data_IF_461648434751
#
_entry.id   IF_461648434751
#
_cell.length_a   1.000
_cell.length_b   1.000
_cell.length_c   1.000
_cell.angle_alpha   90.00
_cell.angle_beta   90.00
_cell.angle_gamma   90.00
#
_symmetry.space_group_name_H-M   'P 1'
#
loop_
_entity.id
_entity.type
_entity.pdbx_description
1 polymer ?
#
# COMPACT_ATOMS: atom_id res chain seq x y z
N UNK A 1 19.83 -7.30 34.40
CA UNK A 1 18.20 -7.65 34.82
C UNK A 1 17.47 -7.09 33.52
N UNK A 2 17.91 -5.62 32.49
CA UNK A 2 17.26 -5.22 31.38
C UNK A 2 18.07 -6.21 30.32
N UNK A 3 18.61 -6.39 29.98
CA UNK A 3 19.41 -7.59 29.06
C UNK A 3 18.61 -9.19 29.29
N UNK A 4 18.74 -9.39 30.65
CA UNK A 4 18.14 -10.58 30.33
C UNK A 4 16.10 -10.50 30.09
N UNK A 5 15.81 -9.80 30.51
CA UNK A 5 13.98 -9.47 30.07
C UNK A 5 13.88 -8.67 28.64
N UNK A 6 15.15 -8.51 27.84
CA UNK A 6 15.05 -8.05 26.56
C UNK A 6 15.21 -9.37 25.94
N UNK A 7 16.13 -10.27 26.24
CA UNK A 7 16.12 -11.80 25.53
C UNK A 7 15.07 -12.75 25.94
N UNK A 8 14.11 -12.72 27.01
CA UNK A 8 13.40 -13.16 26.99
C UNK A 8 12.29 -12.87 26.50
N UNK A 9 12.32 -11.71 26.28
CA UNK A 9 10.83 -10.90 25.36
C UNK A 9 11.52 -10.91 24.03
N UNK A 10 12.32 -11.23 23.28
CA UNK A 10 12.74 -11.58 21.96
C UNK A 10 12.23 -13.36 22.07
N UNK A 11 12.84 -14.03 22.54
CA UNK A 11 12.48 -15.40 22.72
C UNK A 11 10.97 -15.68 22.70
N UNK A 12 10.59 -14.74 23.16
CA UNK A 12 8.66 -15.06 23.35
C UNK A 12 8.53 -14.37 22.06
N UNK A 13 8.94 -13.14 21.89
CA UNK A 13 8.51 -13.02 20.37
C UNK A 13 8.71 -13.55 19.35
N UNK A 14 9.45 -14.08 18.85
CA UNK A 14 9.76 -15.42 18.07
C UNK A 14 9.04 -16.68 18.06
N UNK A 15 8.40 -16.62 19.02
CA UNK A 15 7.37 -17.47 19.41
C UNK A 15 6.19 -17.41 19.01
N UNK A 16 5.60 -15.98 19.10
CA UNK A 16 4.49 -15.67 18.34
C UNK A 16 4.22 -15.94 17.08
N UNK A 17 3.46 -16.91 16.41
CA UNK A 17 3.27 -17.53 14.93
C UNK A 17 3.12 -15.87 14.39
N UNK A 18 2.47 -14.82 14.57
CA UNK A 18 2.54 -13.47 14.11
C UNK A 18 4.11 -13.05 13.70
N UNK A 19 5.12 -13.18 14.38
CA UNK A 19 6.35 -12.33 14.49
C UNK A 19 6.59 -13.43 13.56
N UNK A 20 6.83 -14.54 13.53
CA UNK A 20 6.79 -15.65 12.49
C UNK A 20 6.84 -15.24 11.19
N UNK A 21 5.73 -15.07 10.92
CA UNK A 21 4.70 -14.84 9.95
C UNK A 21 4.88 -13.33 9.12
N UNK A 22 5.06 -12.38 10.15
CA UNK A 22 5.56 -11.10 9.68
C UNK A 22 6.95 -10.51 9.66
N UNK A 23 8.11 -11.81 9.85
CA UNK A 23 9.05 -11.83 9.79
C UNK A 23 9.21 -12.65 7.78
N UNK A 24 8.39 -13.64 7.60
CA UNK A 24 8.10 -14.13 6.39
C UNK A 24 7.80 -13.03 5.44
N UNK A 25 6.94 -12.53 5.87
CA UNK A 25 6.03 -10.95 4.78
C UNK A 25 7.74 -10.56 4.44
N UNK A 26 7.95 -10.02 5.69
CA UNK A 26 9.55 -9.31 5.11
C UNK A 26 11.07 -9.96 4.24
N UNK A 27 11.08 -11.28 4.60
CA UNK A 27 11.52 -12.20 3.82
C UNK A 27 11.21 -12.36 2.54
N UNK A 28 9.55 -12.66 2.01
CA UNK A 28 9.24 -12.33 0.18
C UNK A 28 9.86 -11.92 -0.04
N UNK A 29 9.72 -11.73 -1.47
CA UNK A 29 10.31 -10.97 -2.60
C UNK A 29 9.69 -9.25 -2.25
N UNK A 30 8.59 -9.08 -2.11
CA UNK A 30 7.58 -7.84 -2.15
C UNK A 30 8.04 -7.70 -0.59
N UNK A 31 8.46 -7.89 0.35
CA UNK A 31 8.34 -7.57 1.52
C UNK A 31 9.72 -6.81 1.17
N UNK A 32 10.95 -7.56 0.74
CA UNK A 32 12.36 -6.96 0.16
C UNK A 32 12.06 -5.61 -0.73
N UNK A 33 10.91 -6.19 -1.89
CA UNK A 33 11.01 -4.22 -2.44
C UNK A 33 10.14 -3.04 -1.69
N UNK A 34 8.98 -3.33 -0.57
CA UNK A 34 8.83 -2.65 -0.02
C UNK A 34 9.75 -1.81 1.16
N UNK A 35 10.69 -2.76 1.69
CA UNK A 35 11.89 -2.03 2.11
C UNK A 35 12.66 -1.76 1.47
N UNK A 36 12.64 -1.98 0.10
CA UNK A 36 14.07 -1.23 -0.50
C UNK A 36 13.26 0.22 -1.02
N UNK A 37 12.04 0.43 -0.80
CA UNK A 37 12.10 1.50 -1.47
C UNK A 37 11.66 2.43 -0.15
N UNK A 38 11.27 1.85 0.70
CA UNK A 38 10.52 2.97 2.14
C UNK A 38 11.65 3.22 2.86
N UNK A 39 12.89 2.27 2.46
CA UNK A 39 14.33 2.67 3.63
C UNK A 39 15.45 2.59 2.63
N UNK A 40 15.29 2.83 1.51
CA UNK A 40 16.31 3.25 0.48
C UNK A 40 17.72 3.90 0.94
N UNK A 41 17.24 4.98 1.70
CA UNK A 41 19.03 6.12 2.32
C UNK A 41 19.07 5.40 3.52
N UNK A 42 18.46 4.86 4.28
CA UNK A 42 18.93 4.40 5.07
C UNK A 42 19.85 3.05 4.87
N UNK A 43 19.38 2.04 4.07
CA UNK A 43 19.86 0.77 3.85
C UNK A 43 21.27 1.37 2.87
N UNK A 44 21.31 2.74 2.10
CA UNK A 44 22.66 3.06 1.47
C UNK A 44 23.51 3.61 3.08
N UNK A 45 22.84 4.20 3.81
CA UNK A 45 23.83 4.51 5.28
C UNK A 45 24.20 3.59 5.91
N UNK A 46 23.51 2.56 5.95
CA UNK A 46 23.85 1.56 7.44
C UNK A 46 24.96 0.54 5.92
N UNK A 47 24.78 0.74 5.01
CA UNK A 47 25.95 0.22 3.94
C UNK A 47 27.56 0.89 4.00
N UNK A 48 27.47 2.44 4.01
CA UNK A 48 28.20 3.50 4.02
C UNK A 48 29.38 3.27 5.25
N UNK A 49 27.74 3.40 6.31
CA UNK A 49 28.62 3.21 8.07
C UNK A 49 29.81 1.67 7.93
N UNK A 50 29.34 0.87 7.35
CA UNK A 50 29.46 -0.27 7.32
C UNK A 50 31.07 -0.77 6.68
N UNK A 51 30.72 0.59 5.80
CA UNK A 51 32.31 -0.13 5.02
C UNK A 51 32.89 0.53 5.38
N UNK A 52 32.73 2.12 6.28
CA UNK A 52 33.59 3.12 7.02
C UNK A 52 34.30 2.21 8.18
N UNK A 53 33.16 1.41 9.26
CA UNK A 53 33.64 0.62 9.90
C UNK A 53 34.78 0.09 9.77
N UNK A 54 34.62 -1.19 8.30
CA UNK A 54 35.57 -1.80 8.11
C UNK A 54 36.70 -1.21 7.55
N UNK A 55 36.48 -0.13 7.15
CA UNK A 55 37.84 0.78 6.67
C UNK A 55 38.68 1.04 8.42
N UNK A 56 38.14 1.63 9.13
CA UNK A 56 38.23 2.01 10.09
C UNK A 56 39.32 0.44 10.97
N UNK A 57 38.75 -0.34 11.28
CA UNK A 57 39.23 -1.81 11.47
C UNK A 57 40.54 -1.98 10.61
N UNK A 58 40.51 -2.24 9.50
CA UNK A 58 41.52 -1.97 8.86
C UNK A 58 42.89 -1.03 8.97
N UNK A 59 42.51 0.13 8.71
CA UNK A 59 43.16 1.28 9.13
C UNK A 59 44.16 1.56 10.26
N UNK A 60 43.23 1.20 11.55
CA UNK A 60 43.67 1.07 12.68
C UNK A 60 44.03 -0.38 13.12
N UNK A 61 44.62 -1.51 12.01
CA UNK A 61 45.07 -2.57 12.37
C UNK A 61 46.36 -2.73 13.54
N UNK A 62 46.15 -2.01 14.80
CA UNK A 62 47.09 -1.82 15.91
C UNK A 62 45.94 -2.31 17.30
N UNK A 63 45.80 -3.99 17.19
CA UNK A 63 46.29 -4.45 18.61
C UNK A 63 44.89 -3.99 19.86
N UNK A 64 43.74 -3.12 19.48
CA UNK A 64 42.69 -2.51 20.71
C UNK A 64 41.55 -3.05 20.39
N UNK A 65 41.60 -4.02 19.29
CA UNK A 65 40.13 -4.68 19.15
C UNK A 65 40.18 -6.09 19.98
N UNK A 66 39.68 -6.11 20.74
CA UNK A 66 39.13 -7.58 21.48
C UNK A 66 38.85 -8.36 20.56
N UNK A 67 39.22 -9.74 20.55
CA UNK A 67 38.72 -10.46 19.63
C UNK A 67 37.63 -10.57 19.72
N UNK A 68 37.00 -10.71 18.80
CA UNK A 68 35.28 -11.46 18.56
C UNK A 68 35.15 -12.51 19.94
N UNK A 69 33.74 -12.06 20.06
CA UNK A 69 33.44 -13.56 20.80
C UNK A 69 32.50 -14.70 20.30
N UNK A 70 32.33 -14.30 19.52
CA UNK A 70 31.37 -15.23 18.46
C UNK A 70 32.42 -15.66 17.25
N UNK A 71 32.44 -17.28 17.54
CA UNK A 71 33.08 -18.14 16.12
C UNK A 71 33.01 -18.06 15.14
N UNK A 72 32.04 -17.46 14.26
CA UNK A 72 31.39 -17.42 13.25
C UNK A 72 32.37 -15.81 12.97
N UNK A 73 32.91 -14.83 13.39
CA UNK A 73 33.56 -13.76 13.03
C UNK A 73 34.52 -14.02 12.80
N UNK A 74 35.50 -15.25 13.77
CA UNK A 74 36.69 -15.47 13.76
C UNK A 74 37.40 -16.01 11.95
N UNK A 75 36.62 -16.62 11.49
CA UNK A 75 36.81 -16.94 9.95
C UNK A 75 36.59 -15.85 9.14
N UNK A 76 36.39 -14.68 9.71
CA UNK A 76 35.82 -13.53 8.26
C UNK A 76 36.74 -12.51 8.48
N UNK A 77 37.51 -12.43 9.78
CA UNK A 77 38.32 -11.57 10.12
C UNK A 77 39.59 -11.80 9.54
N UNK A 78 39.67 -13.08 8.58
CA UNK A 78 41.07 -13.37 7.90
C UNK A 78 40.37 -13.20 6.18
N UNK A 79 39.15 -12.82 5.86
CA UNK A 79 38.81 -12.69 4.50
C UNK A 79 38.68 -11.65 4.25
N UNK A 80 39.54 -10.65 4.16
CA UNK A 80 39.18 -8.91 3.66
C UNK A 80 38.05 -8.42 2.83
N UNK A 81 36.93 -8.53 3.02
CA UNK A 81 35.44 -7.87 2.44
C UNK A 81 35.34 -6.63 2.70
N UNK A 82 34.76 -5.31 2.04
CA UNK A 82 34.51 -4.62 2.09
C UNK A 82 33.55 -4.09 3.25
N UNK A 83 32.76 -4.69 3.83
CA UNK A 83 31.81 -4.88 4.33
C UNK A 83 31.92 -5.79 6.11
N UNK A 84 31.24 -5.55 6.86
CA UNK A 84 30.61 -6.24 8.11
C UNK A 84 30.29 -7.33 7.74
N UNK A 85 30.56 -8.74 8.56
CA UNK A 85 29.63 -10.01 8.27
C UNK A 85 28.00 -9.40 8.13
N UNK A 86 28.06 -8.86 9.37
CA UNK A 86 26.31 -9.01 9.58
C UNK A 86 25.35 -8.07 8.43
N UNK A 87 26.19 -6.99 7.64
CA UNK A 87 25.44 -6.31 6.54
C UNK A 87 25.74 -6.98 5.17
N UNK A 88 26.90 -7.93 5.45
CA UNK A 88 27.29 -8.58 4.12
C UNK A 88 26.14 -9.32 3.82
N UNK A 89 25.38 -10.43 5.21
CA UNK A 89 24.35 -11.35 5.00
C UNK A 89 23.38 -10.52 5.01
N UNK A 90 23.00 -9.63 5.41
CA UNK A 90 21.52 -8.88 4.87
C UNK A 90 21.70 -8.54 3.75
N UNK A 91 22.40 -7.83 2.84
CA UNK A 91 22.62 -7.91 1.47
C UNK A 91 22.32 -8.65 0.86
N UNK A 92 22.99 -9.66 0.99
CA UNK A 92 22.82 -10.97 0.36
C UNK A 92 21.25 -11.74 0.82
N UNK A 93 20.82 -12.02 1.82
CA UNK A 93 20.16 -12.14 1.61
C UNK A 93 18.69 -11.35 1.19
N UNK A 94 18.64 -9.75 1.03
CA UNK A 94 17.72 -8.88 -0.31
C UNK A 94 17.82 -9.13 -1.05
N UNK A 95 19.09 -8.88 -1.63
CA UNK A 95 19.56 -9.30 -2.65
C UNK A 95 19.20 -11.01 -3.41
N UNK A 96 18.68 -11.87 -2.79
CA UNK A 96 18.87 -13.64 -3.02
C UNK A 96 18.49 -13.62 -4.00
N UNK A 97 17.60 -12.71 -4.92
CA UNK A 97 16.89 -12.81 -6.17
C UNK A 97 16.82 -11.51 -6.45
N UNK A 98 17.25 -11.14 -7.22
CA UNK A 98 17.50 -9.90 -7.05
C UNK A 98 16.10 -9.08 -8.58
N UNK A 99 16.01 -9.73 -9.75
CA UNK A 99 15.35 -9.53 -10.48
C UNK A 99 14.02 -9.12 -10.02
N UNK A 100 13.19 -10.17 -9.11
CA UNK A 100 12.00 -10.38 -9.02
C UNK A 100 11.64 -8.85 -7.36
N UNK A 101 13.23 -9.00 -6.71
CA UNK A 101 12.83 -7.96 -5.80
C UNK A 101 12.83 -6.59 -6.58
N UNK A 102 14.00 -6.25 -7.49
CA UNK A 102 14.29 -4.85 -8.18
C UNK A 102 12.82 -4.79 -9.10
N UNK A 103 12.35 -5.44 -9.70
CA UNK A 103 10.57 -5.35 -10.48
C UNK A 103 9.71 -5.21 -9.72
N UNK A 104 9.76 -5.65 -8.75
CA UNK A 104 8.67 -5.38 -7.60
C UNK A 104 8.90 -4.08 -6.77
N UNK A 105 9.84 -3.84 -6.77
CA UNK A 105 9.96 -2.53 -5.94
C UNK A 105 9.87 -1.19 -7.01
N UNK A 106 10.18 -1.40 -8.46
CA UNK A 106 9.56 -0.29 -9.11
C UNK A 106 8.10 -0.57 -9.25
N UNK A 107 7.54 -1.39 -9.17
CA UNK A 107 5.48 -1.43 -8.63
C UNK A 107 5.23 -1.05 -7.92
N UNK A 108 5.83 -1.43 -6.80
CA UNK A 108 5.35 -0.51 -5.04
C UNK A 108 5.80 1.00 -5.22
N UNK A 109 6.99 1.54 -5.79
CA UNK A 109 6.88 2.38 -5.80
C UNK A 109 5.89 3.16 -7.08
N UNK A 110 5.72 2.61 -8.30
CA UNK A 110 4.06 3.32 -9.16
C UNK A 110 3.22 3.32 -8.30
N UNK A 111 3.01 2.35 -7.74
CA UNK A 111 1.69 2.72 -6.87
C UNK A 111 1.42 3.30 -5.53
N UNK A 112 2.77 3.48 -5.31
CA UNK A 112 3.29 4.71 -4.08
C UNK A 112 2.84 5.97 -4.82
N UNK A 113 3.62 6.75 -5.75
CA UNK A 113 3.29 7.64 -6.73
C UNK A 113 2.22 7.65 -6.84
N UNK A 114 1.25 6.83 -7.65
CA UNK A 114 -0.25 7.11 -8.36
C UNK A 114 -1.44 7.33 -7.23
N UNK A 115 -0.95 6.45 -5.75
CA UNK A 115 -2.11 6.55 -5.13
C UNK A 115 -1.80 7.90 -4.21
N UNK A 116 -0.41 8.36 -3.88
CA UNK A 116 0.46 10.00 -3.00
C UNK A 116 0.20 10.89 -3.82
N UNK A 117 0.72 11.38 -4.66
CA UNK A 117 1.06 11.99 -5.42
C UNK A 117 -0.34 12.40 -6.87
N UNK A 118 -0.14 11.38 -7.63
CA UNK A 118 -1.19 11.47 -8.86
C UNK A 118 -2.66 11.56 -8.28
N UNK A 119 -3.18 10.65 -7.44
CA UNK A 119 -4.56 11.01 -7.18
C UNK A 119 -5.04 11.81 -5.76
N UNK A 120 -4.16 11.35 -4.90
CA UNK A 120 -4.32 12.46 -3.71
C UNK A 120 -4.21 13.66 -3.63
N UNK A 121 -3.37 14.60 -4.47
CA UNK A 121 -3.12 15.95 -4.53
C UNK A 121 -4.32 16.14 -5.88
N UNK A 122 -4.48 15.60 -7.23
CA UNK A 122 -5.65 15.96 -7.77
C UNK A 122 -6.93 15.78 -7.13
N UNK A 123 -7.30 15.08 -6.20
CA UNK A 123 -8.67 15.33 -5.82
C UNK A 123 -8.77 16.02 -4.50
N UNK A 124 -7.63 16.40 -3.85
CA UNK A 124 -7.83 17.74 -2.95
C UNK A 124 -8.02 18.92 -4.04
N UNK A 125 -7.16 19.17 -5.30
CA UNK A 125 -7.40 20.40 -5.86
C UNK A 125 -8.62 20.37 -6.58
N UNK A 126 -9.39 19.48 -7.14
CA UNK A 126 -10.91 18.95 -7.05
C UNK A 126 -12.03 19.23 -6.27
N UNK A 127 -11.32 18.60 -4.81
CA UNK A 127 -12.44 19.25 -3.66
C UNK A 127 -12.25 20.52 -2.93
N UNK A 128 -11.61 21.31 -3.16
CA UNK A 128 -10.99 22.72 -3.11
C UNK A 128 -11.87 23.24 -4.23
N UNK A 129 -11.53 23.13 -5.17
CA UNK A 129 -12.70 24.21 -6.54
C UNK A 129 -14.07 23.69 -6.48
N UNK A 130 -14.49 22.66 -5.59
CA UNK A 130 -16.02 22.24 -5.28
C UNK A 130 -16.66 22.61 -3.91
N UNK A 131 -15.15 22.94 -3.25
CA UNK A 131 -16.24 23.96 -2.12
C UNK A 131 -16.09 25.60 -2.51
N UNK A 132 -14.98 26.18 -3.09
CA UNK A 132 -15.68 27.47 -3.98
C UNK A 132 -16.83 27.43 -4.39
N UNK A 133 -17.23 26.34 -5.44
CA UNK A 133 -18.07 26.59 -6.28
C UNK A 133 -19.89 26.45 -5.57
N UNK A 134 -19.56 25.70 -5.26
CA UNK A 134 -20.57 25.08 -3.74
C UNK A 134 -21.12 26.11 -3.04
N UNK A 135 -20.15 27.35 -2.43
CA UNK A 135 -20.48 28.54 -1.80
C UNK A 135 -21.37 29.06 -1.89
N UNK A 136 -21.88 28.95 -3.70
CA UNK A 136 -22.60 30.02 -3.97
C UNK A 136 -24.09 29.26 -4.62
N UNK A 137 -24.08 28.52 -3.53
CA UNK A 137 -25.66 27.90 -4.14
C UNK A 137 -26.31 27.30 -2.82
N UNK A 138 -27.52 27.33 -2.92
CA UNK A 138 -28.64 26.93 -1.58
C UNK A 138 -27.84 25.72 -1.17
N UNK A 139 -28.02 25.51 0.15
CA UNK A 139 -27.48 24.78 0.70
C UNK A 139 -28.28 22.94 0.70
N UNK A 140 -29.69 23.01 0.28
CA UNK A 140 -30.02 21.92 -0.86
C UNK A 140 -29.26 21.33 -1.84
N UNK A 141 -29.27 22.03 -2.44
CA UNK A 141 -27.75 21.89 -3.83
C UNK A 141 -26.55 21.57 -3.51
N UNK A 142 -26.23 21.92 -2.28
CA UNK A 142 -25.16 21.65 -2.27
C UNK A 142 -24.68 20.63 -1.32
N UNK A 143 -25.71 19.70 -0.26
CA UNK A 143 -25.57 18.56 -0.50
C UNK A 143 -26.00 17.75 -1.40
N UNK A 144 -26.82 17.80 -2.54
CA UNK A 144 -27.19 16.67 -3.64
C UNK A 144 -25.80 16.39 -4.28
N UNK A 145 -25.46 17.71 -4.70
CA UNK A 145 -23.71 17.77 -5.28
C UNK A 145 -22.90 17.01 -4.52
N UNK A 146 -22.37 17.06 -3.32
CA UNK A 146 -21.88 16.69 -2.23
C UNK A 146 -21.71 15.13 -1.94
N UNK A 147 -23.50 14.68 -1.82
CA UNK A 147 -23.70 13.45 -2.34
C UNK A 147 -23.17 12.49 -3.55
N UNK A 148 -23.51 13.14 -4.77
CA UNK A 148 -23.19 12.08 -6.15
C UNK A 148 -21.68 12.94 -6.15
N UNK A 149 -21.25 13.84 -5.89
CA UNK A 149 -19.64 13.61 -5.77
C UNK A 149 -18.84 12.75 -4.88
N UNK A 150 -19.16 12.97 -3.75
CA UNK A 150 -18.97 11.53 -2.47
C UNK A 150 -19.06 10.24 -3.13
N UNK A 151 -20.10 9.81 -3.79
CA UNK A 151 -20.07 8.49 -3.94
C UNK A 151 -19.52 8.25 -5.86
N UNK A 152 -19.19 9.42 -6.67
CA UNK A 152 -18.48 8.84 -7.27
C UNK A 152 -16.72 8.89 -6.92
N UNK A 153 -16.50 9.95 -6.26
CA UNK A 153 -15.13 9.61 -5.30
C UNK A 153 -14.92 8.12 -4.99
N UNK A 154 -16.06 7.31 -4.22
CA UNK A 154 -15.66 6.23 -3.65
C UNK A 154 -15.61 5.30 -4.78
N UNK A 155 -16.37 5.48 -6.09
CA UNK A 155 -16.52 4.73 -7.08
C UNK A 155 -15.00 4.33 -7.85
N UNK A 156 -14.59 5.29 -7.75
CA UNK A 156 -12.78 5.31 -8.28
C UNK A 156 -11.90 4.23 -7.33
N UNK A 157 -11.12 3.56 -7.80
CA UNK A 157 -10.48 2.55 -6.91
C UNK A 157 -8.98 2.99 -6.39
N UNK A 158 -8.55 4.10 -6.61
CA UNK A 158 -7.53 4.64 -5.86
C UNK A 158 -7.62 5.86 -4.72
N UNK A 159 -9.22 5.96 -4.71
CA UNK A 159 -9.06 7.45 -4.24
C UNK A 159 -9.68 6.94 -2.43
N UNK A 160 -9.11 7.34 -1.36
CA UNK A 160 -8.88 7.20 -0.38
C UNK A 160 -10.31 7.68 0.22
N UNK A 161 -10.74 7.09 1.19
CA UNK A 161 -12.39 7.82 1.73
C UNK A 161 -12.13 9.07 2.84
N UNK A 162 -11.04 9.02 3.21
CA UNK A 162 -10.43 10.30 4.07
C UNK A 162 -10.67 11.27 3.35
N UNK A 163 -10.17 11.95 2.26
CA UNK A 163 -10.20 13.57 1.82
C UNK A 163 -11.99 13.38 1.45
N UNK A 164 -12.79 12.63 1.40
CA UNK A 164 -14.19 12.78 1.16
C UNK A 164 -14.54 12.67 2.56
N UNK A 165 -14.71 12.77 3.61
CA UNK A 165 -14.96 12.63 4.77
C UNK A 165 -14.31 13.49 5.39
N UNK A 166 -13.68 14.17 5.45
CA UNK A 166 -12.68 15.35 5.91
C UNK A 166 -13.17 16.55 5.01
N UNK A 167 -13.31 16.64 3.77
CA UNK A 167 -13.89 17.55 3.21
C UNK A 167 -15.52 17.69 3.39
N UNK A 168 -16.44 16.86 3.39
CA UNK A 168 -17.63 16.64 4.32
C UNK A 168 -17.60 17.47 5.01
N UNK A 169 -16.67 17.34 5.92
CA UNK A 169 -16.61 17.89 7.68
C UNK A 169 -16.20 19.38 7.44
N UNK A 170 -15.91 19.96 6.23
CA UNK A 170 -15.34 21.63 5.57
C UNK A 170 -17.21 22.29 4.91
N UNK A 171 -17.09 21.50 3.81
CA UNK A 171 -18.36 21.88 2.85
C UNK A 171 -19.79 21.80 3.30
N UNK A 172 -20.23 20.70 4.33
CA UNK A 172 -21.37 20.20 4.67
C UNK A 172 -21.70 21.23 5.79
N UNK A 173 -21.12 21.28 7.09
CA UNK A 173 -20.94 21.98 7.97
C UNK A 173 -20.94 23.24 8.37
N UNK A 174 -19.80 23.91 7.22
CA UNK A 174 -20.19 25.12 6.64
C UNK A 174 -21.77 25.77 5.98
N UNK A 175 -21.87 25.08 5.07
CA UNK A 175 -23.09 25.33 4.57
C UNK A 175 -24.50 24.85 5.50
N UNK A 176 -24.01 24.41 6.64
CA UNK A 176 -25.87 23.84 7.36
C UNK A 176 -25.45 24.75 8.94
N UNK A 177 -24.52 25.29 9.08
CA UNK A 177 -24.13 25.89 10.51
C UNK A 177 -25.15 27.12 10.74
N UNK A 178 -25.40 28.16 9.98
CA UNK A 178 -26.53 28.81 10.09
C UNK A 178 -27.40 28.58 10.49
N UNK A 179 -28.21 26.99 9.72
CA UNK A 179 -29.43 26.74 10.11
C UNK A 179 -29.64 26.21 11.22
N UNK A 180 -28.78 25.09 11.66
CA UNK A 180 -28.79 23.99 12.27
C UNK A 180 -27.69 23.94 13.63
N UNK A 181 -27.26 25.23 13.48
CA UNK A 181 -25.67 25.01 14.62
C UNK A 181 -24.48 24.03 14.02
N UNK A 182 -23.52 24.58 14.96
CA UNK A 182 -22.22 23.99 14.45
C UNK A 182 -22.20 22.50 14.65
N UNK A 183 -23.03 21.96 16.00
CA UNK A 183 -22.93 20.84 16.05
C UNK A 183 -24.02 20.08 15.35
N UNK A 184 -25.08 20.41 15.06
CA UNK A 184 -26.30 19.83 14.56
C UNK A 184 -25.88 19.67 12.70
N UNK A 185 -25.21 20.99 12.49
CA UNK A 185 -24.60 20.39 11.10
C UNK A 185 -23.45 19.28 11.05
N UNK A 186 -22.56 19.06 11.99
CA UNK A 186 -22.08 17.61 12.22
C UNK A 186 -22.61 16.39 12.10
N UNK A 187 -23.44 16.42 12.84
CA UNK A 187 -24.77 15.58 13.02
C UNK A 187 -25.15 15.40 12.03
N UNK A 188 -25.68 16.40 10.95
CA UNK A 188 -25.98 15.78 9.40
C UNK A 188 -24.51 15.66 8.42
N UNK A 189 -23.42 15.96 8.70
CA UNK A 189 -22.55 15.75 7.49
C UNK A 189 -21.77 14.61 7.80
N UNK A 190 -21.98 13.95 9.46
CA UNK A 190 -21.63 12.56 9.61
C UNK A 190 -22.54 11.41 8.74
N UNK A 191 -24.26 11.87 8.95
CA UNK A 191 -25.31 11.02 8.41
C UNK A 191 -25.16 10.65 7.43
N UNK A 192 -25.03 11.89 6.09
CA UNK A 192 -24.58 12.28 5.31
C UNK A 192 -23.43 11.33 4.40
N UNK A 193 -22.39 11.60 5.11
CA UNK A 193 -21.26 10.43 4.65
C UNK A 193 -21.23 9.56 4.96
N UNK A 194 -22.13 8.59 6.04
CA UNK A 194 -22.24 7.50 6.25
C UNK A 194 -22.94 6.69 5.28
N UNK A 195 -24.20 7.42 4.79
CA UNK A 195 -25.07 6.76 3.76
C UNK A 195 -23.88 6.84 2.05
N UNK A 196 -23.38 7.75 2.02
CA UNK A 196 -22.56 8.00 1.05
C UNK A 196 -21.91 6.65 1.03
N UNK A 197 -20.80 6.09 1.96
CA UNK A 197 -20.03 5.25 2.29
C UNK A 197 -20.82 3.70 2.20
N UNK A 198 -22.33 4.03 2.43
CA UNK A 198 -22.62 2.23 2.34
C UNK A 198 -23.69 2.28 1.27
N UNK A 199 -24.42 3.60 0.52
CA UNK A 199 -24.10 3.63 -1.41
C UNK A 199 -22.86 3.29 -2.19
N UNK A 200 -22.32 3.62 -1.81
CA UNK A 200 -20.88 3.30 -2.65
C UNK A 200 -20.56 1.94 -2.08
N UNK A 201 -20.50 1.47 -1.25
CA UNK A 201 -20.55 0.08 -1.19
C UNK A 201 -20.94 -0.85 -1.76
N UNK A 202 -22.24 -0.51 -1.81
CA UNK A 202 -23.51 -1.33 -2.13
C UNK A 202 -23.06 -1.37 -3.92
N UNK A 203 -23.19 0.19 -4.56
CA UNK A 203 -22.48 -0.14 -5.55
C UNK A 203 -21.79 -0.60 -6.45
N UNK A 204 -20.31 -0.75 -5.29
CA UNK A 204 -19.26 -1.33 -5.49
C UNK A 204 -19.38 -3.06 -5.69
N UNK A 205 -20.20 -3.35 -5.06
CA UNK A 205 -20.87 -5.05 -4.14
C UNK A 205 -21.41 -5.50 -5.91
N UNK A 206 -22.52 -4.60 -6.05
CA UNK A 206 -23.40 -5.27 -6.93
C UNK A 206 -23.15 -4.40 -8.20
N UNK A 207 -23.11 -3.28 -8.30
CA UNK A 207 -22.26 -2.71 -9.95
C UNK A 207 -21.16 -3.04 -10.56
N UNK A 208 -20.12 -3.04 -9.61
CA UNK A 208 -19.17 -3.73 -10.01
C UNK A 208 -18.55 -5.19 -9.81
N UNK A 209 -18.33 -5.27 -8.74
CA UNK A 209 -18.26 -6.74 -8.00
C UNK A 209 -19.16 -7.74 -8.77
N UNK A 210 -20.16 -8.05 -8.90
CA UNK A 210 -20.53 -9.20 -9.58
C UNK A 210 -20.80 -8.89 -10.76
N UNK A 211 -20.72 -7.85 -11.64
CA UNK A 211 -20.53 -7.99 -12.93
C UNK A 211 -19.12 -8.25 -13.26
N UNK A 212 -17.81 -7.58 -12.63
CA UNK A 212 -16.26 -8.45 -12.68
C UNK A 212 -15.96 -9.37 -12.40
N UNK A 213 -17.36 -10.19 -11.63
CA UNK A 213 -16.69 -11.50 -11.17
C UNK A 213 -17.07 -12.43 -11.80
N UNK A 214 -17.96 -11.83 -13.04
CA UNK A 214 -18.34 -12.92 -14.53
C UNK A 214 -17.35 -13.04 -15.15
N UNK A 215 -15.89 -12.57 -15.80
CA UNK A 215 -14.84 -12.44 -16.10
C UNK A 215 -13.75 -13.40 -15.47
N UNK A 216 -13.58 -14.75 -15.80
CA UNK A 216 -12.53 -15.13 -15.56
C UNK A 216 -11.14 -14.61 -15.41
N UNK A 217 -10.83 -13.95 -16.63
CA UNK A 217 -9.26 -13.14 -16.14
C UNK A 217 -9.60 -12.27 -15.15
N UNK A 218 -10.34 -11.31 -14.63
CA UNK A 218 -10.61 -10.61 -12.93
C UNK A 218 -10.49 -11.92 -11.96
N UNK A 219 -11.22 -12.83 -11.79
CA UNK A 219 -11.46 -13.56 -10.70
C UNK A 219 -9.61 -14.35 -11.04
N UNK A 220 -9.09 -14.30 -11.91
CA UNK A 220 -7.77 -14.93 -11.87
C UNK A 220 -7.19 -13.86 -11.21
N UNK A 221 -7.14 -12.92 -11.83
CA UNK A 221 -6.39 -11.41 -11.14
C UNK A 221 -6.31 -11.73 -9.26
N UNK A 222 -7.79 -11.48 -9.23
CA UNK A 222 -8.12 -11.81 -7.93
C UNK A 222 -7.56 -12.76 -7.24
N UNK A 223 -7.12 -14.21 -8.06
CA UNK A 223 -6.46 -15.23 -7.17
C UNK A 223 -7.86 -16.14 -6.27
N UNK A 224 -8.66 -15.79 -6.78
CA UNK A 224 -10.23 -16.53 -6.52
C UNK A 224 -10.10 -18.07 -5.62
N UNK A 225 -9.03 -18.70 -6.65
CA UNK A 225 -8.58 -20.01 -6.10
C UNK A 225 -7.97 -19.97 -4.71
N UNK A 226 -7.11 -19.10 -4.14
CA UNK A 226 -6.23 -18.74 -3.56
C UNK A 226 -6.66 -19.03 -1.95
N UNK A 227 -5.86 -19.79 -0.86
CA UNK A 227 -6.50 -20.05 0.58
C UNK A 227 -6.75 -18.65 0.67
N UNK A 228 -6.20 -17.36 0.71
CA UNK A 228 -6.29 -16.48 1.71
C UNK A 228 -8.15 -15.87 0.89
N UNK A 229 -8.08 -16.01 -0.52
CA UNK A 229 -9.37 -15.48 -0.77
C UNK A 229 -10.39 -16.29 -0.49
N UNK A 230 -10.12 -17.32 0.08
CA UNK A 230 -11.07 -18.59 0.12
C UNK A 230 -11.14 -17.87 2.03
N UNK A 231 -10.33 -17.96 2.66
CA UNK A 231 -10.28 -17.54 3.68
C UNK A 231 -11.26 -15.90 4.29
N UNK A 232 -10.89 -15.11 3.28
CA UNK A 232 -11.95 -14.07 3.65
C UNK A 232 -13.43 -14.35 3.33
N UNK A 233 -13.53 -15.30 2.30
CA UNK A 233 -14.97 -15.75 2.05
C UNK A 233 -15.25 -16.04 3.05
N UNK A 234 -14.31 -17.35 3.63
CA UNK A 234 -15.52 -17.57 5.26
C UNK A 234 -15.93 -16.90 5.94
N UNK A 235 -14.52 -15.45 6.64
CA UNK A 235 -14.84 -14.95 7.20
C UNK A 235 -16.35 -13.91 7.03
N UNK A 236 -16.31 -13.45 5.86
CA UNK A 236 -17.36 -12.77 5.23
C UNK A 236 -18.83 -13.71 5.17
N UNK A 237 -18.98 -14.56 4.77
CA UNK A 237 -20.23 -15.21 5.04
C UNK A 237 -20.71 -15.53 5.90
N UNK A 238 -20.15 -15.46 7.17
CA UNK A 238 -20.16 -15.71 8.71
C UNK A 238 -21.83 -14.58 8.53
N UNK A 239 -22.46 -15.17 9.11
CA UNK A 239 -24.26 -13.97 9.41
C UNK A 239 -23.47 -13.36 11.01
N UNK A 240 -23.92 -11.90 10.52
CA UNK A 240 -24.06 -10.85 11.56
C UNK A 240 -22.69 -10.18 11.75
N UNK A 241 -22.54 -9.49 13.00
CA UNK A 241 -21.02 -8.77 13.39
C UNK A 241 -20.00 -9.47 14.22
N UNK A 242 -19.51 -10.03 13.53
CA UNK A 242 -18.34 -10.99 13.88
C UNK A 242 -16.82 -9.86 13.79
N UNK A 243 -15.82 -10.07 14.75
CA UNK A 243 -14.53 -9.53 14.79
C UNK A 243 -14.05 -9.56 13.45
N UNK A 244 -13.83 -10.21 12.97
CA UNK A 244 -13.74 -10.92 11.32
C UNK A 244 -13.71 -10.30 10.42
N UNK A 245 -15.28 -9.92 10.58
CA UNK A 245 -16.18 -9.26 8.95
C UNK A 245 -15.85 -8.20 9.70
N UNK A 246 -16.33 -7.16 10.87
CA UNK A 246 -15.54 -5.89 11.13
C UNK A 246 -14.17 -5.31 10.47
N UNK A 247 -13.26 -6.11 10.81
CA UNK A 247 -11.87 -6.16 10.71
C UNK A 247 -11.43 -6.34 9.27
N UNK A 248 -12.21 -6.80 8.38
CA UNK A 248 -11.64 -6.58 7.21
C UNK A 248 -12.82 -5.93 6.20
N UNK A 249 -13.92 -5.43 6.29
CA UNK A 249 -14.77 -4.63 5.71
C UNK A 249 -14.18 -3.35 6.02
N UNK A 250 -13.64 -3.03 7.13
CA UNK A 250 -13.48 -1.55 7.84
C UNK A 250 -11.89 -1.58 7.82
N UNK A 251 -11.13 -2.25 7.67
CA UNK A 251 -9.37 -2.64 7.72
C UNK A 251 -8.79 -2.55 6.07
N UNK A 252 -10.11 -3.26 5.43
CA UNK A 252 -9.52 -3.27 3.53
C UNK A 252 -9.68 -2.14 2.97
N UNK A 253 -8.82 -2.64 2.48
CA UNK A 253 -9.26 -0.41 1.40
C UNK A 253 -10.48 -0.86 0.29
N UNK A 254 -10.97 0.44 0.55
CA UNK A 254 -12.47 0.62 0.21
C UNK A 254 -13.04 -0.25 -1.03
N UNK A 255 -12.97 0.20 -1.99
CA UNK A 255 -12.98 -0.27 -3.44
C UNK A 255 -12.61 -1.72 -3.29
N UNK A 256 -11.52 -2.09 -3.59
CA UNK A 256 -11.27 -3.69 -3.65
C UNK A 256 -11.88 -4.50 -2.90
N UNK A 257 -11.82 -4.22 -1.70
CA UNK A 257 -12.78 -4.97 -0.17
C UNK A 257 -14.45 -5.23 -0.80
N UNK A 258 -15.08 -4.51 -1.50
CA UNK A 258 -16.30 -4.12 -1.80
C UNK A 258 -16.75 -4.85 -3.41
N UNK A 259 -15.76 -4.87 -3.77
CA UNK A 259 -15.21 -5.22 -5.16
C UNK A 259 -15.63 -6.69 -5.25
N UNK A 260 -14.62 -7.13 -4.08
CA UNK A 260 -14.29 -8.91 -3.66
C UNK A 260 -15.61 -9.28 -3.25
N UNK A 261 -16.14 -8.31 -2.11
CA UNK A 261 -17.63 -9.25 -2.05
C UNK A 261 -18.36 -9.21 -3.08
N UNK A 262 -18.82 -8.58 -4.21
CA UNK A 262 -19.23 -8.74 -5.44
C UNK A 262 -18.76 -10.43 -6.38
N UNK A 263 -17.79 -10.23 -6.24
CA UNK A 263 -17.00 -11.19 -6.87
C UNK A 263 -17.36 -12.55 -6.38
N UNK A 264 -17.46 -12.71 -4.94
CA UNK A 264 -17.61 -13.57 -4.09
C UNK A 264 -19.02 -14.17 -3.93
N UNK A 265 -19.78 -12.91 -4.71
CA UNK A 265 -21.37 -12.99 -4.58
C UNK A 265 -21.84 -13.30 -2.74
N UNK A 266 -21.60 -12.47 -1.90
CA UNK A 266 -21.79 -12.28 -0.63
C UNK A 266 -23.01 -11.69 -0.56
N UNK A 267 -23.65 -11.53 0.72
CA UNK A 267 -24.98 -11.06 0.94
C UNK A 267 -25.10 -9.54 1.33
N UNK A 268 -25.37 -8.93 0.67
CA UNK A 268 -25.56 -7.20 0.41
C UNK A 268 -25.91 -7.02 2.01
N UNK A 269 -26.98 -7.23 2.40
CA UNK A 269 -27.65 -6.95 4.16
C UNK A 269 -26.47 -7.05 4.73
N UNK A 270 -25.60 -8.80 4.99
CA UNK A 270 -24.67 -8.87 5.82
C UNK A 270 -23.35 -7.86 5.87
N UNK A 271 -22.67 -7.91 4.55
CA UNK A 271 -21.40 -6.65 4.29
C UNK A 271 -21.95 -4.93 4.27
N UNK A 272 -23.22 -4.77 4.45
CA UNK A 272 -23.34 -3.35 4.51
C UNK A 272 -23.81 -3.38 6.53
N UNK A 273 -24.04 -4.17 6.65
CA UNK A 273 -24.33 -4.60 8.01
C UNK A 273 -22.62 -4.32 8.82
N UNK A 274 -21.46 -5.01 8.21
CA UNK A 274 -20.98 -5.27 8.61
C UNK A 274 -19.91 -3.86 8.07
N UNK A 275 -19.99 -3.26 7.59
CA UNK A 275 -19.45 -1.59 7.45
C UNK A 275 -19.83 -1.10 8.38
N UNK A 276 -21.45 -1.13 8.92
CA UNK A 276 -21.70 -0.20 9.99
C UNK A 276 -20.28 0.02 10.82
N UNK A 277 -19.37 -0.36 11.47
CA UNK A 277 -18.66 0.12 12.59
C UNK A 277 -17.74 1.34 11.98
N UNK A 278 -17.44 1.46 10.47
CA UNK A 278 -16.58 2.45 10.52
C UNK A 278 -16.96 4.01 10.63
N UNK A 279 -18.56 4.21 11.15
CA UNK A 279 -18.66 5.22 11.72
C UNK A 279 -18.42 5.92 12.62
N UNK A 280 -18.01 4.58 13.61
CA UNK A 280 -17.37 5.14 14.98
C UNK A 280 -15.85 4.58 14.67
N UNK A 281 -15.22 3.70 14.15
CA UNK A 281 -13.73 3.28 14.25
C UNK A 281 -13.20 4.58 13.25
N UNK A 282 -13.39 5.68 12.45
CA UNK A 282 -12.67 6.50 11.50
C UNK A 282 -13.70 7.63 11.28
N UNK A 283 -14.31 7.31 10.68
CA UNK A 283 -15.41 8.27 9.81
C UNK A 283 -15.74 9.31 10.62
N UNK A 284 -16.39 9.07 11.97
CA UNK A 284 -16.66 10.62 12.61
C UNK A 284 -15.32 10.95 13.24
N UNK A 285 -14.37 10.43 13.10
CA UNK A 285 -13.33 11.50 13.80
C UNK A 285 -12.97 12.14 12.10
N UNK A 286 -12.80 11.93 11.06
CA UNK A 286 -12.82 12.62 10.11
C UNK A 286 -13.49 13.20 10.06
N UNK A 287 -14.89 12.97 10.08
CA UNK A 287 -16.19 14.69 9.87
C UNK A 287 -15.49 15.88 10.88
N UNK A 288 -15.56 15.10 12.17
CA UNK A 288 -14.93 15.85 13.31
C UNK A 288 -13.85 17.24 13.12
N UNK A 289 -12.67 16.44 12.30
CA UNK A 289 -11.74 17.18 11.88
C UNK A 289 -11.76 17.86 10.81
N UNK A 290 -12.23 17.63 9.80
CA UNK A 290 -13.01 18.77 8.91
C UNK A 290 -13.61 19.84 9.14
N UNK A 291 -14.45 19.41 9.99
CA UNK A 291 -15.30 20.26 11.06
C UNK A 291 -14.23 21.49 11.46
N UNK A 292 -13.84 21.40 12.30
CA UNK A 292 -12.85 21.99 13.43
C UNK A 292 -11.94 22.82 12.84
N UNK A 293 -11.69 21.87 11.64
CA UNK A 293 -10.87 23.35 10.61
C UNK A 293 -11.50 24.51 10.23
N UNK A 294 -12.69 24.72 9.94
CA UNK A 294 -13.56 25.66 9.93
C UNK A 294 -13.10 27.04 11.04
N UNK A 295 -12.92 26.16 12.21
CA UNK A 295 -12.80 27.58 13.29
C UNK A 295 -11.21 27.25 13.65
N UNK A 296 -10.47 27.61 12.47
CA UNK A 296 -8.83 27.41 12.81
C UNK A 296 -7.88 28.83 13.23
N UNK A 297 -9.04 29.96 13.11
CA UNK A 297 -8.75 31.19 14.19
C UNK A 297 -8.00 30.58 15.06
N UNK A 298 -8.86 29.98 16.42
CA UNK A 298 -8.46 30.01 17.70
C UNK A 298 -7.68 28.23 17.41
N UNK A 299 -6.34 28.61 18.30
CA UNK A 299 -5.30 27.51 18.18
C UNK A 299 -5.87 25.91 19.03
N UNK A 300 -7.15 26.10 19.67
CA UNK A 300 -7.96 25.04 19.99
C UNK A 300 -8.22 23.86 19.48
N UNK A 301 -8.63 24.61 18.67
CA UNK A 301 -9.47 24.09 17.08
C UNK A 301 -8.86 23.03 16.40
N UNK A 302 -7.09 24.11 16.01
CA UNK A 302 -6.87 23.54 15.10
C UNK A 302 -5.87 22.24 15.85
N UNK A 303 -5.70 22.19 17.21
CA UNK A 303 -5.06 21.14 18.09
C UNK A 303 -6.47 19.42 17.69
N UNK A 304 -7.50 20.19 18.09
CA UNK A 304 -8.98 18.80 18.22
C UNK A 304 -8.63 18.45 16.36
N UNK A 305 -8.71 19.25 15.56
CA UNK A 305 -8.51 19.02 14.20
C UNK A 305 -7.34 18.19 14.07
N UNK A 306 -6.09 17.79 14.46
CA UNK A 306 -4.94 17.34 14.43
C UNK A 306 -5.51 16.12 14.91
N UNK A 307 -5.88 16.12 16.38
CA UNK A 307 -5.80 15.40 17.63
C UNK A 307 -6.98 14.13 16.82
N UNK A 308 -8.19 14.74 16.03
CA UNK A 308 -9.05 13.86 15.43
C UNK A 308 -8.61 13.15 14.12
N UNK A 309 -7.66 13.79 13.50
CA UNK A 309 -7.36 13.19 12.06
C UNK A 309 -6.07 12.14 13.07
N UNK A 310 -5.36 12.24 13.80
CA UNK A 310 -4.68 11.44 14.60
C UNK A 310 -5.34 9.94 14.99
N UNK A 311 -6.58 10.13 15.84
CA UNK A 311 -7.24 9.43 16.51
C UNK A 311 -7.83 8.55 15.16
N UNK A 312 -8.25 9.13 13.81
CA UNK A 312 -9.01 8.31 12.82
C UNK A 312 -8.07 6.98 12.00
N UNK A 313 -6.61 8.12 12.07
CA UNK A 313 -5.42 7.54 10.74
C UNK A 313 -4.53 6.02 12.24
N UNK A 314 -4.96 5.96 13.21
CA UNK A 314 -4.48 5.10 14.15
C UNK A 314 -5.89 3.81 14.28
N UNK A 315 -6.85 4.82 14.21
CA UNK A 315 -8.24 3.87 14.46
C UNK A 315 -8.16 2.28 12.75
N UNK A 316 -8.29 3.37 11.72
CA UNK A 316 -7.98 2.81 10.41
C UNK A 316 -6.69 1.93 10.49
N UNK A 317 -5.45 2.21 11.10
CA UNK A 317 -4.19 1.46 10.62
C UNK A 317 -4.00 0.40 11.58
N UNK A 318 -4.62 0.43 12.90
CA UNK A 318 -5.27 -0.90 13.52
C UNK A 318 -6.22 -1.58 12.87
N UNK A 319 -7.20 -1.41 12.43
CA UNK A 319 -8.23 -1.92 11.91
C UNK A 319 -7.69 -2.98 10.78
N UNK A 320 -6.82 -1.90 9.74
CA UNK A 320 -6.19 -2.67 8.84
C UNK A 320 -4.83 -4.13 9.03
N UNK A 321 -4.64 -3.64 9.96
CA UNK A 321 -3.78 -4.56 10.79
C UNK A 321 -4.77 -6.10 11.36
N UNK A 322 -5.86 -5.67 12.02
CA UNK A 322 -6.52 -6.61 12.81
C UNK A 322 -7.21 -7.33 11.46
N UNK A 323 -7.27 -6.83 10.26
CA UNK A 323 -7.59 -7.52 8.96
C UNK A 323 -6.86 -8.96 8.67
N UNK A 324 -5.31 -8.22 8.42
CA UNK A 324 -4.57 -9.25 8.64
C UNK A 324 -4.36 -10.45 9.24
N UNK A 325 -4.77 -10.22 10.58
CA UNK A 325 -5.11 -11.22 12.10
C UNK A 325 -6.46 -12.23 11.27
N UNK A 326 -7.20 -11.42 11.53
CA UNK A 326 -8.62 -12.45 10.70
C UNK A 326 -8.23 -13.64 10.02
N UNK A 327 -7.75 -12.77 8.90
CA UNK A 327 -7.80 -13.51 7.67
C UNK A 327 -6.67 -14.81 8.29
N UNK A 328 -5.48 -14.78 8.56
CA UNK A 328 -4.39 -15.16 8.99
C UNK A 328 -5.18 -16.32 10.28
N UNK A 329 -5.74 -16.01 11.07
CA UNK A 329 -6.41 -16.87 11.92
C UNK A 329 -7.28 -17.50 11.60
N UNK A 330 -8.09 -17.56 10.55
CA UNK A 330 -9.01 -18.10 9.65
C UNK A 330 -8.44 -19.57 8.87
N UNK A 331 -7.26 -18.92 8.25
CA UNK A 331 -6.20 -20.16 7.34
C UNK A 331 -5.85 -20.75 8.89
N UNK A 332 -5.14 -20.76 10.10
CA UNK A 332 -5.21 -21.81 10.41
C UNK A 332 -5.88 -22.78 11.24
N UNK A 333 -7.01 -22.16 11.85
CA UNK A 333 -8.39 -22.39 12.77
C UNK A 333 -9.59 -22.92 11.57
N UNK A 334 -9.88 -22.77 10.21
CA UNK A 334 -10.94 -23.06 9.45
C UNK A 334 -10.83 -23.83 8.25
N UNK A 335 -8.97 -24.68 8.49
CA UNK A 335 -8.55 -25.27 7.09
C UNK A 335 -9.84 -26.05 6.50
N UNK A 336 -10.65 -26.75 6.74
CA UNK A 336 -11.74 -27.46 6.77
C UNK A 336 -13.28 -26.69 6.26
N UNK A 337 -13.23 -25.63 6.64
CA UNK A 337 -14.21 -24.90 6.00
C UNK A 337 -13.75 -24.03 4.22
N UNK A 338 -12.27 -23.76 4.59
CA UNK A 338 -11.65 -23.49 3.76
C UNK A 338 -11.66 -24.40 2.18
N UNK A 339 -11.20 -25.43 2.62
CA UNK A 339 -10.99 -26.57 0.95
C UNK A 339 -12.70 -26.97 1.27
N UNK A 340 -13.38 -27.04 2.05
CA UNK A 340 -15.24 -27.38 1.47
C UNK A 340 -14.99 -26.12 0.36
N UNK A 341 -14.82 -25.15 0.19
CA UNK A 341 -15.19 -23.50 -1.15
C UNK A 341 -14.64 -24.53 -2.49
N UNK A 342 -15.48 -24.73 -3.14
CA UNK A 342 -15.08 -25.31 -4.89
C UNK A 342 -14.12 -24.26 -5.54
N UNK A 343 -13.64 -25.17 -6.09
CA UNK A 343 -12.51 -24.76 -6.95
C UNK A 343 -13.28 -24.05 -8.05
N UNK A 344 -12.69 -22.30 -8.70
CA UNK A 344 -13.24 -22.20 -9.72
C UNK A 344 -12.30 -22.66 -10.87
N UNK A 345 -13.06 -24.02 -11.49
CA UNK A 345 -12.60 -24.46 -12.82
C UNK A 345 -12.18 -23.77 -14.04
N UNK A 346 -12.52 -23.23 -14.24
CA UNK A 346 -12.10 -21.84 -14.99
C UNK A 346 -10.86 -21.04 -15.37
N UNK A 347 -10.90 -20.58 -13.77
CA UNK A 347 -10.00 -20.19 -13.58
C UNK A 347 -8.59 -21.19 -13.35
N UNK A 348 -8.52 -22.03 -12.74
CA UNK A 348 -7.75 -23.09 -12.91
C UNK A 348 -7.29 -23.35 -13.86
N UNK A 349 -7.98 -23.90 -15.02
CA UNK A 349 -7.83 -24.04 -16.69
C UNK A 349 -6.81 -23.38 -17.06
N UNK A 350 -7.62 -22.04 -16.73
CA UNK A 350 -6.55 -20.48 -17.38
C UNK A 350 -4.89 -20.57 -16.62
N UNK A 351 -5.29 -20.77 -15.56
CA UNK A 351 -3.76 -21.03 -14.19
C UNK A 351 -2.67 -21.62 -15.18
N UNK A 352 -3.81 -23.08 -15.21
CA UNK A 352 -2.75 -24.53 -16.21
C UNK A 352 -2.00 -23.74 -17.75
N UNK A 353 -2.90 -23.16 -18.04
CA UNK A 353 -2.61 -22.22 -19.22
C UNK A 353 -1.10 -21.38 -18.91
N UNK A 354 -1.24 -20.71 -18.45
CA UNK A 354 -0.24 -19.44 -18.11
C UNK A 354 0.98 -20.25 -17.33
N UNK A 355 0.46 -21.25 -16.46
CA UNK A 355 1.68 -22.23 -15.94
C UNK A 355 3.27 -21.83 -16.66
N UNK A 356 3.61 -22.33 -18.01
CA UNK A 356 4.67 -22.42 -18.87
C UNK A 356 4.93 -21.02 -19.27
N UNK A 357 4.17 -19.99 -19.17
CA UNK A 357 4.47 -18.61 -19.83
C UNK A 357 5.18 -18.16 -18.27
N UNK A 358 4.61 -18.45 -17.42
CA UNK A 358 4.90 -18.09 -15.90
C UNK A 358 6.71 -18.49 -15.63
N UNK A 359 6.67 -20.26 -15.77
CA UNK A 359 7.79 -21.06 -15.23
C UNK A 359 9.19 -20.41 -16.59
N UNK A 360 8.44 -20.01 -18.02
CA UNK A 360 9.66 -19.47 -18.98
C UNK A 360 9.76 -17.89 -17.98
N UNK A 361 8.47 -17.13 -17.76
CA UNK A 361 9.33 -15.54 -17.23
C UNK A 361 10.52 -15.87 -15.90
N UNK A 362 10.00 -16.77 -15.40
CA UNK A 362 10.64 -17.09 -13.71
C UNK A 362 12.52 -17.36 -14.46
N UNK A 363 12.46 -18.63 -15.46
CA UNK A 363 13.58 -19.26 -15.83
C UNK A 363 14.23 -17.82 -16.59
N UNK A 364 13.94 -16.85 -17.23
CA UNK A 364 14.51 -16.02 -18.31
C UNK A 364 14.91 -14.53 -17.12
N UNK A 365 14.12 -14.26 -15.79
CA UNK A 365 14.30 -13.51 -14.82
C UNK A 365 15.34 -13.94 -13.69
N UNK A 366 16.03 -15.18 -14.11
CA UNK A 366 17.00 -15.65 -13.34
C UNK A 366 18.13 -14.21 -13.29
N UNK A 367 18.80 -13.89 -12.17
CA UNK A 367 19.52 -12.61 -12.36
C UNK A 367 20.32 -13.68 -13.29
N UNK A 368 21.36 -14.46 -13.34
CA UNK A 368 22.34 -14.85 -14.08
C UNK A 368 22.24 -15.02 -16.02
N UNK A 369 20.50 -15.12 -16.40
CA UNK A 369 20.17 -14.98 -17.35
C UNK A 369 19.84 -13.98 -17.85
N UNK A 370 19.49 -12.66 -16.91
CA UNK A 370 19.16 -11.35 -17.39
C UNK A 370 20.59 -10.58 -17.96
N UNK A 371 20.32 -10.12 -18.89
CA UNK A 371 22.15 -9.72 -19.55
C UNK A 371 22.18 -8.39 -19.01
N UNK A 372 23.53 -8.57 -18.97
CA UNK A 372 24.27 -6.71 -18.32
C UNK A 372 23.27 -5.54 -18.39
N UNK A 373 23.05 -5.22 -19.73
CA UNK A 373 21.99 -4.01 -19.76
C UNK A 373 20.75 -4.05 -19.15
N UNK A 374 19.94 -5.39 -18.87
CA UNK A 374 18.80 -5.43 -18.41
C UNK A 374 19.15 -5.30 -17.01
N UNK A 375 19.98 -5.71 -16.11
CA UNK A 375 20.35 -5.79 -14.52
C UNK A 375 20.72 -4.19 -14.59
N UNK A 376 21.42 -3.52 -15.15
CA UNK A 376 21.55 -1.96 -15.20
C UNK A 376 20.56 -0.93 -15.13
N UNK A 377 19.81 -1.45 -16.43
CA UNK A 377 18.50 -1.00 -16.53
C UNK A 377 17.30 -0.80 -14.64
N UNK A 378 17.29 -2.36 -14.70
CA UNK A 378 16.63 -3.04 -13.21
C UNK A 378 16.81 -1.92 -12.16
N UNK A 379 18.67 -1.67 -11.76
CA UNK A 379 18.88 -0.96 -11.08
C UNK A 379 18.42 0.75 -11.01
N UNK A 380 19.00 1.38 -12.18
CA UNK A 380 18.94 2.90 -12.02
C UNK A 380 17.25 2.64 -12.58
N UNK A 381 16.42 1.96 -12.44
CA UNK A 381 15.20 2.03 -12.25
C UNK A 381 14.70 2.31 -10.63
N UNK A 382 15.70 1.59 -9.81
CA UNK A 382 14.89 1.73 -8.44
C UNK A 382 15.78 2.45 -7.85
N UNK A 383 17.32 3.27 -8.67
CA UNK A 383 17.48 3.92 -7.80
C UNK A 383 16.55 5.90 -8.18
N UNK A 384 16.02 5.43 -9.55
CA UNK A 384 15.41 7.05 -9.79
C UNK A 384 14.18 6.56 -9.47
N UNK A 385 13.28 5.77 -8.96
CA UNK A 385 11.94 5.43 -8.39
C UNK A 385 12.35 5.60 -6.95
N UNK A 386 12.99 5.05 -6.10
CA UNK A 386 13.44 5.43 -4.93
C UNK A 386 13.84 7.24 -4.49
N UNK A 387 14.66 7.41 -5.55
CA UNK A 387 14.38 9.39 -5.04
C UNK A 387 13.41 9.83 -5.38
N UNK A 388 12.17 9.73 -6.63
CA UNK A 388 11.14 10.31 -6.37
C UNK A 388 10.41 10.36 -5.50
N UNK A 389 10.40 9.01 -4.85
CA UNK A 389 9.14 8.35 -3.96
C UNK A 389 10.34 9.20 -2.51
N UNK A 390 10.76 9.78 -2.17
CA UNK A 390 11.54 10.10 -1.22
C UNK A 390 11.92 11.91 -1.19
N UNK A 391 12.00 12.18 -2.65
CA UNK A 391 11.61 13.88 -2.65
C UNK A 391 10.21 13.83 -2.48
N UNK A 392 8.97 12.91 -2.62
CA UNK A 392 7.66 13.57 -2.66
C UNK A 392 7.65 13.26 -0.68
N UNK A 393 7.79 12.01 -0.19
CA UNK A 393 7.50 11.29 0.82
C UNK A 393 8.20 12.54 2.20
N UNK A 394 9.40 12.80 2.01
CA UNK A 394 10.28 13.31 3.04
C UNK A 394 10.37 14.93 2.79
N UNK A 395 10.23 15.38 1.24
CA UNK A 395 10.72 16.52 1.07
C UNK A 395 9.33 17.14 0.18
N UNK A 396 7.97 16.74 0.79
CA UNK A 396 6.79 16.97 -0.19
C UNK A 396 6.58 18.68 0.25
N UNK A 397 7.08 18.99 1.20
CA UNK A 397 6.95 20.87 0.92
C UNK A 397 7.90 21.41 0.09
N UNK A 398 8.90 21.01 -0.35
CA UNK A 398 9.73 21.35 -1.41
C UNK A 398 9.43 21.05 -2.96
N UNK A 399 8.88 19.79 -2.79
CA UNK A 399 7.92 19.47 -3.98
C UNK A 399 6.51 20.06 -4.59
N UNK A 400 6.32 20.19 -3.35
CA UNK A 400 4.65 21.03 -3.98
C UNK A 400 4.31 22.60 -2.65
N UNK A 401 3.28 22.91 -3.24
CA UNK A 401 3.13 24.26 -2.30
C UNK A 401 2.29 23.38 -1.56
N UNK A 402 2.06 23.85 -0.25
CA UNK A 402 1.29 23.64 0.77
C UNK A 402 -0.02 24.01 0.46
N UNK A 403 -1.40 22.85 0.37
CA UNK A 403 -2.60 23.17 -0.52
C UNK A 403 -3.46 22.38 0.17
N UNK A 404 -4.41 22.73 0.81
CA UNK A 404 -5.70 21.99 1.44
C UNK A 404 -6.92 22.20 0.75
N UNK A 405 -7.75 21.51 1.39
CA UNK A 405 -9.18 21.44 0.72
C UNK A 405 -10.02 22.68 1.21
N UNK A 406 -9.52 23.93 1.98
CA UNK A 406 -9.92 24.72 2.23
C UNK A 406 -9.66 26.07 1.62
N UNK A 407 -8.20 25.39 1.19
CA UNK A 407 -7.83 27.10 0.43
C UNK A 407 -8.17 27.13 -1.16
N UNK A 408 -8.20 28.39 -1.26
CA UNK A 408 -8.78 28.68 -2.92
C UNK A 408 -7.68 28.22 -3.92
N UNK A 409 -8.17 28.30 -5.17
CA UNK A 409 -6.87 27.96 -6.29
C UNK A 409 -6.78 29.57 -6.58
N UNK A 410 -7.49 30.42 -6.92
CA UNK A 410 -7.45 31.69 -7.86
C UNK A 410 -5.87 32.70 -6.42
N UNK A 411 -6.15 32.22 -5.28
CA UNK A 411 -5.52 33.05 -4.01
C UNK A 411 -4.21 32.27 -3.95
N UNK A 412 -4.21 30.89 -3.69
CA UNK A 412 -2.78 30.08 -3.17
C UNK A 412 -2.03 29.71 -4.99
N UNK A 413 -2.49 29.52 -6.05
CA UNK A 413 -2.03 28.96 -7.44
C UNK A 413 -2.11 30.15 -8.35
N UNK A 414 -2.32 31.44 -8.21
CA UNK A 414 -2.67 31.97 -9.43
C UNK A 414 -3.47 31.60 -10.77
N UNK A 415 -4.49 31.00 -9.90
CA UNK A 415 -5.39 30.57 -11.49
C UNK A 415 -4.77 29.24 -11.99
N UNK A 416 -3.92 28.76 -11.76
CA UNK A 416 -2.68 27.73 -12.40
C UNK A 416 -2.37 26.68 -11.78
N UNK A 417 -3.35 25.15 -11.98
CA UNK A 417 -3.23 24.32 -10.93
C UNK A 417 -1.84 23.78 -11.42
N UNK A 418 -1.32 23.81 -12.39
CA UNK A 418 0.32 23.88 -12.14
C UNK A 418 1.48 24.35 -11.49
N UNK A 419 1.40 24.98 -10.89
CA UNK A 419 1.67 26.04 -9.89
C UNK A 419 1.56 25.29 -8.57
N UNK A 420 0.88 24.00 -8.25
CA UNK A 420 1.25 23.52 -7.36
C UNK A 420 2.32 22.66 -7.35
N UNK A 421 3.05 22.59 -8.37
CA UNK A 421 4.32 21.43 -8.32
C UNK A 421 5.43 22.56 -8.43
N UNK A 422 6.54 22.40 -7.09
CA UNK A 422 7.57 23.22 -7.55
C UNK A 422 8.35 22.78 -8.48
N UNK A 423 9.43 23.38 -8.82
CA UNK A 423 10.99 22.99 -9.22
C UNK A 423 11.35 21.47 -8.42
N UNK A 424 11.48 21.29 -7.26
CA UNK A 424 12.01 20.10 -7.02
C UNK A 424 11.19 19.04 -7.25
N UNK A 425 9.57 19.56 -7.16
CA UNK A 425 8.43 18.09 -7.49
C UNK A 425 8.60 17.77 -9.28
N UNK A 426 8.96 18.71 -10.20
CA UNK A 426 9.38 18.48 -11.01
C UNK A 426 10.26 17.55 -11.82
N UNK A 427 11.36 18.16 -10.81
CA UNK A 427 12.62 16.80 -10.98
C UNK A 427 11.81 15.37 -10.50
N UNK A 428 11.41 15.06 -9.15
CA UNK A 428 11.07 14.01 -8.98
C UNK A 428 10.16 13.13 -9.41
N UNK A 429 9.06 14.01 -10.27
CA UNK A 429 8.00 13.24 -11.37
C UNK A 429 8.96 12.82 -12.41
N UNK A 430 10.07 13.62 -13.09
CA UNK A 430 11.30 13.53 -14.26
C UNK A 430 11.99 11.91 -13.55
N UNK A 431 12.20 11.70 -12.57
CA UNK A 431 12.83 10.40 -12.12
C UNK A 431 12.12 9.69 -12.00
N UNK A 432 10.67 9.63 -11.22
CA UNK A 432 9.17 8.65 -12.01
C UNK A 432 9.14 8.18 -13.36
N UNK A 433 9.52 9.28 -13.87
CA UNK A 433 8.77 9.15 -15.46
C UNK A 433 9.69 8.12 -15.95
N UNK A 434 11.61 8.43 -15.64
CA UNK A 434 12.55 7.78 -16.11
C UNK A 434 12.56 5.58 -15.79
N UNK A 435 11.77 5.75 -14.10
CA UNK A 435 11.76 4.39 -13.62
C UNK A 435 10.56 3.97 -14.50
N UNK A 436 9.84 4.62 -14.23
CA UNK A 436 8.49 3.86 -15.67
C UNK A 436 9.02 2.94 -17.28
N UNK A 437 9.90 4.11 -17.57
CA UNK A 437 10.55 3.82 -18.57
C UNK A 437 11.51 2.31 -18.49
N UNK A 438 12.45 2.70 -17.68
CA UNK A 438 13.00 1.61 -17.10
C UNK A 438 12.28 0.02 -17.12
N UNK A 439 11.27 0.37 -16.32
CA UNK A 439 10.22 -1.01 -16.00
C UNK A 439 9.69 -1.56 -17.45
N UNK A 440 9.26 -0.38 -18.12
CA UNK A 440 8.72 -0.95 -19.34
C UNK A 440 9.52 -1.64 -20.21
N UNK A 441 10.83 -0.64 -20.11
CA UNK A 441 12.16 -1.58 -21.13
C UNK A 441 12.42 -3.33 -21.03
N UNK A 442 12.13 -3.23 -19.75
CA UNK A 442 12.57 -4.44 -18.78
C UNK A 442 11.04 -5.99 -19.24
N UNK A 443 10.19 -5.10 -18.96
CA UNK A 443 9.36 -6.11 -19.22
C UNK A 443 9.12 -6.53 -20.28
N UNK A 444 9.13 -5.65 -21.50
CA UNK A 444 8.81 -5.91 -23.02
C UNK A 444 10.18 -7.27 -23.02
N UNK A 445 11.30 -6.70 -22.81
CA UNK A 445 12.51 -7.89 -23.22
C UNK A 445 12.02 -9.58 -22.19
N UNK A 446 11.98 -8.93 -21.49
CA UNK A 446 11.38 -9.92 -20.19
C UNK A 446 10.17 -11.15 -20.91
N UNK A 447 9.46 -10.51 -21.31
CA UNK A 447 8.25 -11.00 -22.19
C UNK A 447 8.60 -11.48 -23.73
N UNK A 448 8.98 -10.88 -24.11
CA UNK A 448 9.36 -11.22 -25.56
C UNK A 448 10.90 -11.91 -25.50
N UNK A 449 11.67 -12.56 -24.18
CA UNK A 449 12.29 -13.37 -24.32
C UNK A 449 11.81 -14.82 -23.66
N UNK A 450 10.98 -14.91 -22.86
CA UNK A 450 9.79 -16.07 -22.03
C UNK A 450 9.14 -16.86 -23.51
N UNK A 451 8.13 -15.85 -24.43
CA UNK A 451 7.78 -16.28 -25.26
C UNK A 451 8.56 -17.09 -26.49
N UNK A 452 10.13 -16.52 -26.97
CA UNK A 452 10.78 -17.10 -27.57
C UNK A 452 11.54 -18.55 -26.85
N UNK A 453 11.71 -18.50 -25.47
CA UNK A 453 12.20 -19.07 -24.92
C UNK A 453 10.66 -20.55 -25.05
N UNK A 454 9.89 -20.01 -24.66
CA UNK A 454 8.28 -21.48 -25.08
C UNK A 454 8.60 -21.83 -26.58
N UNK A 455 8.85 -21.25 -27.41
CA UNK A 455 9.13 -21.35 -28.64
C UNK A 455 9.90 -22.65 -29.40
N UNK A 456 11.31 -22.50 -28.43
CA UNK A 456 12.17 -23.18 -28.38
C UNK A 456 11.83 -24.22 -27.85
N UNK A 457 11.29 -24.45 -26.76
CA UNK A 457 10.90 -25.81 -25.25
C UNK A 457 9.78 -25.84 -24.89
N UNK A 458 8.84 -25.94 -26.01
CA UNK A 458 7.35 -26.12 -25.90
C UNK A 458 6.77 -26.70 -25.03
N UNK A 459 7.84 -28.32 -24.41
CA UNK A 459 7.45 -29.02 -23.23
C UNK A 459 7.87 -28.91 -22.02
N UNK A 460 8.25 -27.52 -21.85
CA UNK A 460 9.30 -26.89 -20.93
C UNK A 460 10.47 -27.60 -20.78
N UNK A 461 11.06 -26.52 -20.24
CA UNK A 461 12.76 -26.31 -19.75
C UNK A 461 13.42 -27.71 -19.75
N UNK A 462 14.25 -28.41 -20.46
CA UNK A 462 15.36 -29.49 -19.79
C UNK A 462 15.75 -28.93 -18.37
N UNK A 463 15.93 -30.44 -17.99
CA UNK A 463 15.76 -29.62 -16.58
C UNK A 463 17.26 -29.45 -16.23
N UNK A 464 17.42 -28.53 -15.33
CA UNK A 464 18.37 -27.57 -15.29
C UNK A 464 19.48 -28.42 -14.80
N UNK A 465 20.48 -28.24 -15.69
CA UNK A 465 22.06 -28.67 -15.28
C UNK A 465 22.70 -28.93 -14.11
N UNK A 466 22.64 -29.62 -13.15
CA UNK A 466 23.65 -29.23 -12.17
C UNK A 466 24.69 -29.20 -11.53
N UNK A 467 25.01 -28.59 -12.38
CA UNK A 467 26.68 -28.31 -12.87
C UNK A 467 27.18 -26.68 -12.51
N UNK A 468 26.62 -26.20 -11.08
CA UNK A 468 27.20 -24.94 -10.99
C UNK A 468 27.05 -24.75 -9.33
N UNK A 469 27.52 -25.26 -8.51
CA UNK A 469 27.35 -25.18 -6.76
C UNK A 469 28.69 -23.77 -6.74
#
# INVERSE_FOLDING_TARGET
MAEQGWENMKEQLVHIEAFKKLKGGFQSNLGKAVLLVACCPLICGFVLLSRLNMYIRNALATNLVSPAEDPSEKNVVFLGGPLTPKVSSFIREMFAEPTPVLSKALWVGVLYFVLDVGVLKVVTLILSWLNDTLSQYSTGVTMAIFVVVGISLFLLPPVPGVPVYLTGGVILVNAYEDSLGFWGAILLCITVCFFIKLSACTIQQKGFGEVLGSYVSIRKTVGINSVTIRAINVCLSKPGLSFYKVAILCGGPDWPTSVLCGILKLSLPEIILGTTPVLPIYLGWTVLAGAFMLKNDDPEWSALASLMLMVSAVTMGMTSLAAIYAIERTISTCQDEIDAIPIDQEVLIEDQKDEALTAATLHVNQWANVPSWGRKNLIMGVVCMSASCWLFGLWGDNCFITFNVTDDIQDRLDGNWFYLVKDVGWIAIGFFGVACVNLHVFRRWSNKTAKQYLKEFPTGAPASNPGVA
#
